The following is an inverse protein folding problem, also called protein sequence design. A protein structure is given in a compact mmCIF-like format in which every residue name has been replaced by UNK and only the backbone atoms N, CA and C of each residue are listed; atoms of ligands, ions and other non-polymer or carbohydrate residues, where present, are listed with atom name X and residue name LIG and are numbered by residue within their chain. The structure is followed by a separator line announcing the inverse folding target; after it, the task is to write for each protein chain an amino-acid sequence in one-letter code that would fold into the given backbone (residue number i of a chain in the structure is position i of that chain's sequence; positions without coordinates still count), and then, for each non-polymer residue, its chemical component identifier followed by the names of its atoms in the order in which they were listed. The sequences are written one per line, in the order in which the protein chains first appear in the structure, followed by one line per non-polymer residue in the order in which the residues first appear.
data_IF_991805447996
#
_entry.id   IF_991805447996
#
_cell.length_a   1.000
_cell.length_b   1.000
_cell.length_c   1.000
_cell.angle_alpha   90.00
_cell.angle_beta   90.00
_cell.angle_gamma   90.00
#
_symmetry.space_group_name_H-M   'P 1'
#
loop_
_entity.id
_entity.type
_entity.pdbx_description
1 polymer ?
#
# COMPACT_ATOMS: atom_id res chain seq x y z
N UNK A 1 -7.67 -19.74 -19.97
CA UNK A 1 -8.79 -20.39 -18.44
C UNK A 1 -7.43 -20.11 -17.17
N UNK A 2 -6.88 -19.02 -16.57
CA UNK A 2 -5.94 -19.54 -15.69
C UNK A 2 -6.03 -18.65 -14.22
N UNK A 3 -6.72 -17.79 -14.67
CA UNK A 3 -7.04 -16.85 -13.52
C UNK A 3 -8.12 -17.29 -12.62
N UNK A 4 -8.70 -18.01 -13.05
CA UNK A 4 -9.76 -18.59 -12.19
C UNK A 4 -8.91 -20.08 -10.98
N UNK A 5 -7.93 -20.59 -11.74
CA UNK A 5 -6.97 -21.39 -10.84
C UNK A 5 -6.63 -20.86 -9.83
N UNK A 6 -6.03 -19.37 -10.18
CA UNK A 6 -4.86 -18.88 -9.09
C UNK A 6 -5.77 -18.47 -8.50
N UNK A 7 -7.25 -17.88 -8.26
CA UNK A 7 -8.17 -18.01 -6.82
C UNK A 7 -8.61 -18.87 -6.56
N UNK A 8 -7.39 -19.19 -5.24
CA UNK A 8 -7.81 -20.26 -4.15
C UNK A 8 -7.79 -20.07 -3.11
N UNK A 9 -8.77 -20.48 -1.99
CA UNK A 9 -9.22 -20.23 -0.84
C UNK A 9 -8.15 -19.70 -0.15
N UNK A 10 -6.84 -20.45 -0.23
CA UNK A 10 -5.63 -20.10 0.55
C UNK A 10 -5.22 -18.35 -0.05
N UNK A 11 -5.42 -17.85 -1.01
CA UNK A 11 -5.05 -16.67 -1.61
C UNK A 11 -6.21 -15.78 -0.80
N UNK A 12 -6.94 -16.05 -1.00
CA UNK A 12 -8.46 -15.29 -0.15
C UNK A 12 -8.01 -14.90 1.27
N UNK A 13 -7.78 -16.10 2.20
CA UNK A 13 -7.19 -16.24 3.21
C UNK A 13 -6.08 -15.54 4.12
N UNK A 14 -5.12 -15.65 2.65
CA UNK A 14 -3.79 -14.73 3.39
C UNK A 14 -3.92 -13.48 3.05
N UNK A 15 -4.78 -12.80 1.97
CA UNK A 15 -4.95 -11.98 1.92
C UNK A 15 -5.81 -11.10 2.96
N UNK A 16 -7.03 -11.58 3.29
CA UNK A 16 -7.59 -11.33 4.76
C UNK A 16 -6.59 -11.15 5.47
N UNK A 17 -6.03 -11.72 6.02
CA UNK A 17 -5.18 -12.28 7.15
C UNK A 17 -3.83 -11.26 7.08
N UNK A 18 -3.33 -10.83 5.83
CA UNK A 18 -2.73 -9.67 5.39
C UNK A 18 -3.19 -8.81 5.59
N UNK A 19 -4.29 -8.30 5.24
CA UNK A 19 -5.07 -6.56 5.66
C UNK A 19 -5.54 -6.83 7.09
N UNK A 20 -5.75 -7.48 7.87
CA UNK A 20 -5.61 -7.58 9.15
C UNK A 20 -4.28 -7.09 9.50
N UNK A 21 -3.58 -7.75 9.54
CA UNK A 21 -1.92 -7.51 9.70
C UNK A 21 -1.81 -5.93 9.93
N UNK A 22 -1.90 -5.60 8.23
CA UNK A 22 -1.37 -4.79 8.10
C UNK A 22 -2.34 -3.46 8.56
N UNK A 23 -3.24 -3.44 8.22
CA UNK A 23 -4.47 -2.38 9.63
C UNK A 23 -4.05 -2.46 10.85
N UNK A 24 -3.41 -3.30 11.95
CA UNK A 24 -2.64 -3.19 12.91
C UNK A 24 -1.71 -2.28 12.74
N UNK A 25 -0.52 -2.66 11.87
CA UNK A 25 0.93 -2.05 11.98
C UNK A 25 0.44 -1.00 11.37
N UNK A 26 -0.43 -0.51 10.63
CA UNK A 26 -0.51 1.04 10.15
C UNK A 26 -1.00 1.72 11.31
N UNK A 27 -2.11 1.24 11.89
CA UNK A 27 -2.54 1.91 13.19
C UNK A 27 -1.20 2.25 13.94
N UNK A 28 -0.32 1.54 14.16
CA UNK A 28 0.87 2.38 14.96
C UNK A 28 1.33 3.19 14.15
N UNK A 29 1.66 4.59 15.17
CA UNK A 29 2.48 6.08 14.35
C UNK A 29 3.71 5.64 14.18
N UNK A 30 4.04 6.40 13.17
CA UNK A 30 5.87 5.83 12.92
C UNK A 30 5.61 4.42 12.07
N UNK A 31 4.97 3.65 12.02
CA UNK A 31 5.36 2.77 10.73
C UNK A 31 4.47 2.65 9.42
N UNK A 32 5.04 2.91 8.69
CA UNK A 32 5.06 2.70 7.15
C UNK A 32 4.36 1.28 6.62
N UNK A 33 3.48 1.30 5.56
CA UNK A 33 3.35 0.01 4.96
C UNK A 33 4.34 -0.42 4.60
N UNK A 34 5.60 0.28 3.82
CA UNK A 34 6.17 0.00 3.07
C UNK A 34 7.54 -1.07 4.36
N UNK A 35 7.47 -0.25 5.45
CA UNK A 35 8.20 -1.47 6.92
C UNK A 35 7.30 -2.44 6.78
N UNK A 36 6.04 -2.17 6.89
CA UNK A 36 5.30 -3.26 7.48
C UNK A 36 5.54 -4.60 6.18
N UNK A 37 5.83 -4.17 5.41
CA UNK A 37 6.08 -5.43 3.72
C UNK A 37 7.42 -5.59 3.94
N UNK A 38 8.50 -4.79 4.15
CA UNK A 38 9.73 -5.04 4.20
C UNK A 38 9.65 -5.98 5.56
N UNK A 39 9.47 -6.07 6.92
CA UNK A 39 9.36 -7.05 8.10
C UNK A 39 8.78 -8.81 7.67
N UNK A 40 7.81 -8.45 6.50
CA UNK A 40 6.95 -9.68 6.27
C UNK A 40 7.14 -10.35 5.35
N UNK A 41 8.41 -9.62 4.59
CA UNK A 41 8.46 -10.26 2.75
C UNK A 41 9.56 -11.50 3.31
N UNK A 42 10.27 -11.79 4.42
CA UNK A 42 10.80 -13.12 5.54
C UNK A 42 9.89 -14.14 5.00
N UNK A 43 8.83 -14.39 5.64
CA UNK A 43 7.42 -14.53 5.65
C UNK A 43 6.90 -15.49 4.60
N UNK A 44 7.22 -14.46 3.28
CA UNK A 44 6.83 -15.27 2.45
C UNK A 44 7.50 -15.72 0.99
N UNK A 45 9.02 -16.22 1.90
CA UNK A 45 9.83 -17.13 0.90
C UNK A 45 9.70 -18.18 1.50
N UNK A 46 8.91 -18.86 2.23
CA UNK A 46 8.22 -19.99 2.09
C UNK A 46 7.20 -20.13 1.77
N UNK A 47 6.22 -19.39 1.04
CA UNK A 47 4.78 -18.87 0.90
C UNK A 47 5.22 -19.28 -0.69
N UNK A 48 4.41 -20.06 -1.63
CA UNK A 48 4.57 -20.41 -3.19
C UNK A 48 4.46 -18.54 -3.29
N UNK A 49 4.15 -18.19 -5.05
CA UNK A 49 4.89 -17.13 -5.00
C UNK A 49 3.31 -16.33 -5.13
N UNK A 50 2.67 -16.79 -5.89
CA UNK A 50 1.20 -16.44 -5.61
C UNK A 50 0.62 -15.77 -4.11
N UNK A 51 0.92 -16.82 -3.04
CA UNK A 51 0.30 -17.09 -1.83
C UNK A 51 1.27 -15.79 -0.88
N UNK A 52 2.39 -15.75 -1.44
CA UNK A 52 2.99 -14.34 -0.65
C UNK A 52 3.05 -13.07 -1.52
N UNK A 53 2.34 -12.96 -2.94
CA UNK A 53 2.23 -11.82 -3.12
C UNK A 53 0.37 -11.44 -2.91
N UNK A 54 -0.36 -12.65 -2.94
CA UNK A 54 -1.26 -11.78 -1.80
C UNK A 54 -1.63 -11.39 -0.73
N UNK A 55 -0.45 -12.18 0.35
CA UNK A 55 0.14 -11.72 1.44
C UNK A 55 0.27 -10.32 1.73
N UNK A 56 1.54 -9.78 1.11
CA UNK A 56 1.86 -8.98 0.54
C UNK A 56 0.87 -7.76 0.25
N UNK A 57 0.63 -8.05 -0.69
CA UNK A 57 -0.55 -6.55 -1.25
C UNK A 57 -2.00 -6.65 -0.27
N UNK A 58 -2.16 -7.32 0.18
CA UNK A 58 -3.16 -7.19 1.25
C UNK A 58 -2.28 -6.83 2.91
N UNK A 59 -1.49 -6.94 3.09
CA UNK A 59 -0.41 -6.44 3.74
C UNK A 59 -0.39 -4.85 3.63
N UNK A 60 0.14 -4.33 2.41
CA UNK A 60 0.23 -2.79 2.39
C UNK A 60 -1.17 -2.20 2.05
N UNK A 61 -1.99 -3.03 1.36
CA UNK A 61 -3.23 -2.07 1.30
C UNK A 61 -3.85 -1.71 2.82
N UNK A 62 -3.79 -2.95 3.46
CA UNK A 62 -4.14 -2.83 5.02
C UNK A 62 -3.59 -1.78 5.99
N UNK A 63 -2.16 -1.67 5.64
CA UNK A 63 -1.53 -1.48 6.27
C UNK A 63 -1.57 0.60 5.89
N UNK A 64 -1.50 0.96 4.49
CA UNK A 64 -2.07 2.20 3.77
C UNK A 64 -3.59 2.62 4.75
N UNK A 65 -4.89 1.86 4.33
CA UNK A 65 -5.92 1.88 5.18
C UNK A 65 -5.91 2.49 6.73
N UNK A 66 -4.76 1.37 7.20
CA UNK A 66 -4.91 1.63 8.80
C UNK A 66 -4.11 2.98 9.30
N UNK A 67 -3.49 3.26 8.33
CA UNK A 67 -2.57 4.75 8.88
C UNK A 67 -3.13 5.94 9.01
N UNK A 68 -4.60 6.03 7.85
CA UNK A 68 -5.50 6.91 8.41
C UNK A 68 -6.28 7.57 9.54
N UNK A 69 -6.17 6.14 10.84
CA UNK A 69 -6.88 6.06 11.94
C UNK A 69 -5.59 7.22 12.65
N UNK A 70 -4.46 6.98 13.29
CA UNK A 70 -3.16 7.71 13.68
C UNK A 70 -2.84 9.19 13.24
N UNK A 71 -3.62 9.14 11.88
CA UNK A 71 -3.38 10.25 11.49
C UNK A 71 -4.76 11.09 11.73
N UNK A 72 -5.67 10.76 11.55
CA UNK A 72 -6.67 11.85 11.40
C UNK A 72 -7.36 12.23 12.99
N UNK A 73 -7.04 11.08 14.12
CA UNK A 73 -7.20 10.94 15.64
C UNK A 73 -6.23 11.87 16.21
N UNK A 74 -5.11 11.84 16.22
CA UNK A 74 -3.88 12.04 16.56
C UNK A 74 -2.70 13.42 15.78
N UNK A 75 -3.16 13.37 14.69
CA UNK A 75 -2.15 14.27 13.68
C UNK A 75 -1.09 13.78 13.85
N UNK A 76 -0.82 12.24 14.15
CA UNK A 76 0.62 11.66 14.09
C UNK A 76 0.59 11.22 12.02
N UNK A 77 1.08 11.68 11.66
CA UNK A 77 0.91 10.91 9.88
C UNK A 77 2.30 9.73 9.91
N UNK A 78 1.43 8.42 9.39
CA UNK A 78 3.07 7.75 8.92
C UNK A 78 3.43 7.80 7.39
N UNK A 79 2.79 8.87 7.03
CA UNK A 79 3.45 8.80 5.57
C UNK A 79 2.98 10.16 4.78
N UNK A 80 3.92 10.51 4.18
CA UNK A 80 4.20 12.36 3.51
C UNK A 80 2.75 12.37 2.56
N UNK A 81 2.19 11.15 2.17
CA UNK A 81 0.81 11.52 1.23
C UNK A 81 -0.19 11.44 2.37
N UNK A 82 -0.40 10.71 3.87
CA UNK A 82 -1.29 10.88 4.82
C UNK A 82 -1.18 12.40 5.38
N UNK A 83 0.15 13.40 5.12
CA UNK A 83 -0.30 14.53 5.90
C UNK A 83 -1.34 15.26 5.23
N UNK A 84 -1.60 15.19 3.79
CA UNK A 84 -2.75 15.60 2.80
C UNK A 84 -4.33 15.34 3.99
N UNK A 85 -4.05 14.20 4.33
CA UNK A 85 -5.59 13.55 5.37
C UNK A 85 -5.74 14.22 6.31
N UNK A 86 -4.20 14.89 7.49
CA UNK A 86 -4.55 15.35 8.73
C UNK A 86 -4.88 16.73 8.42
N UNK A 87 -4.79 17.44 7.14
CA UNK A 87 -5.38 18.68 7.46
C UNK A 87 -6.82 18.39 7.35
N UNK A 88 -7.58 17.51 6.52
CA UNK A 88 -8.91 17.66 6.50
C UNK A 88 -10.07 16.93 7.63
N UNK A 89 -9.08 15.79 8.04
CA UNK A 89 -9.63 14.81 8.74
C UNK A 89 -9.52 15.28 10.23
N UNK A 90 -8.47 15.62 10.85
CA UNK A 90 -8.25 16.10 12.00
C UNK A 90 -8.77 17.07 12.65
N UNK A 91 -9.37 18.24 12.22
CA UNK A 91 -9.97 19.50 12.10
C UNK A 91 -11.58 18.91 12.20
N UNK A 92 -12.05 18.08 11.61
CA UNK A 92 -13.27 17.30 11.60
C UNK A 92 -13.21 16.68 13.06
N UNK A 93 -12.35 15.89 13.12
CA UNK A 93 -11.82 14.97 14.45
C UNK A 93 -12.27 15.88 15.73
N UNK A 94 -11.73 17.11 15.70
CA UNK A 94 -11.47 17.87 16.43
C UNK A 94 -12.96 19.00 17.05
N UNK A 95 -13.81 18.68 15.94
CA UNK A 95 -15.00 18.90 16.43
C UNK A 95 -16.30 18.03 16.41
N UNK A 96 -15.18 16.90 17.08
CA UNK A 96 -16.32 16.15 17.74
C UNK A 96 -16.71 14.92 17.13
N UNK A 97 -16.81 14.77 15.40
CA UNK A 97 -17.24 13.79 14.47
C UNK A 97 -16.19 13.12 14.00
N UNK A 98 -15.26 12.62 14.34
CA UNK A 98 -13.88 11.49 14.46
C UNK A 98 -14.82 10.13 13.31
N UNK A 99 -16.19 9.58 13.70
CA UNK A 99 -16.19 8.85 13.32
C UNK A 99 -16.55 9.09 12.02
N UNK A 100 -17.26 10.32 11.09
CA UNK A 100 -17.44 10.72 9.93
C UNK A 100 -16.05 11.05 9.27
N UNK A 101 -15.66 11.81 9.86
CA UNK A 101 -14.15 12.01 9.16
C UNK A 101 -13.48 10.41 8.44
N UNK A 102 -13.27 9.55 9.50
CA UNK A 102 -13.09 7.91 9.09
C UNK A 102 -13.77 7.66 8.10
N UNK A 103 -14.72 7.46 8.33
CA UNK A 103 -16.08 6.84 6.86
C UNK A 103 -15.54 7.51 6.18
N UNK A 104 -15.40 8.88 5.63
CA UNK A 104 -15.23 9.47 4.67
C UNK A 104 -13.77 9.49 3.94
N UNK A 105 -12.66 9.05 4.71
CA UNK A 105 -10.97 8.65 4.48
C UNK A 105 -11.35 7.06 4.07
N UNK A 106 -11.93 6.69 4.99
CA UNK A 106 -12.30 4.44 4.14
C UNK A 106 -13.05 5.04 2.68
N UNK A 107 -13.67 5.51 2.73
CA UNK A 107 -14.56 5.42 1.63
C UNK A 107 -13.66 5.88 0.41
N UNK A 108 -12.97 7.17 0.81
CA UNK A 108 -12.42 7.66 -0.45
C UNK A 108 -10.78 7.38 -0.53
N UNK A 109 -10.36 6.03 0.01
CA UNK A 109 -9.28 4.97 0.02
C UNK A 109 -9.86 3.68 -1.02
N UNK A 110 -11.15 3.06 -0.56
CA UNK A 110 -11.90 2.59 -1.36
C UNK A 110 -11.84 2.58 -2.98
N UNK A 111 -12.79 3.81 -2.90
CA UNK A 111 -12.86 4.20 -4.33
C UNK A 111 -11.98 4.41 -5.35
N UNK A 112 -10.55 5.66 -4.68
CA UNK A 112 -9.05 5.47 -4.94
C UNK A 112 -8.51 4.36 -4.84
N UNK A 113 -8.44 3.29 -4.24
CA UNK A 113 -7.65 1.61 -4.60
C UNK A 113 -8.76 1.14 -5.84
N UNK A 114 -10.04 0.90 -6.04
CA UNK A 114 -10.92 0.52 -6.70
C UNK A 114 -9.93 1.15 -8.33
N UNK A 115 -10.38 2.41 -8.64
CA UNK A 115 -10.05 3.18 -9.61
C UNK A 115 -8.67 2.92 -10.05
N UNK A 116 -7.61 3.21 -9.28
CA UNK A 116 -6.42 2.80 -9.96
C UNK A 116 -5.91 1.44 -10.06
N UNK A 117 -6.63 0.56 -9.11
CA UNK A 117 -6.40 -1.26 -9.82
C UNK A 117 -6.85 -0.89 -11.59
N UNK A 118 -8.41 -0.70 -11.57
CA UNK A 118 -8.64 -0.74 -13.04
C UNK A 118 -7.97 -0.05 -13.78
N UNK A 119 -7.45 1.09 -13.61
CA UNK A 119 -6.38 1.79 -14.18
C UNK A 119 -4.94 1.61 -14.52
N UNK A 120 -4.62 0.63 -13.19
CA UNK A 120 -3.08 -0.16 -13.84
C UNK A 120 -3.24 -1.35 -14.95
N UNK A 121 -5.07 -2.34 -14.03
CA UNK A 121 -5.02 -3.23 -15.38
C UNK A 121 -4.94 -2.83 -17.14
N UNK A 122 -5.26 -1.72 -17.05
CA UNK A 122 -5.06 -1.20 -18.44
C UNK A 122 -3.67 -0.74 -19.19
N UNK A 123 -3.33 -0.08 -18.43
CA UNK A 123 -1.71 0.65 -18.69
C UNK A 123 -0.90 -0.65 -18.40
N UNK A 124 -1.30 -1.33 -17.55
CA UNK A 124 -0.05 -2.84 -17.26
C UNK A 124 0.64 -3.05 -18.67
N UNK A 125 -0.17 -3.61 -19.49
CA UNK A 125 0.77 -3.83 -20.67
C UNK A 125 1.62 -3.05 -21.52
N UNK A 126 1.09 -1.46 -21.72
CA UNK A 126 1.75 -0.45 -22.06
C UNK A 126 2.56 -0.46 -21.96
N UNK A 127 2.95 0.14 -20.78
CA UNK A 127 3.78 0.16 -19.64
C UNK A 127 5.29 -0.84 -19.59
N UNK A 128 4.55 -2.30 -19.55
CA UNK A 128 5.67 -3.77 -19.96
C UNK A 128 6.42 -3.04 -21.24
N UNK A 129 5.81 -3.07 -22.42
CA UNK A 129 5.77 -2.97 -23.41
C UNK A 129 7.43 -1.90 -23.87
N UNK A 130 6.89 -0.90 -23.36
CA UNK A 130 7.46 0.20 -22.95
C UNK A 130 8.77 0.13 -22.36
N UNK A 131 8.71 -0.63 -20.68
CA UNK A 131 9.75 -0.96 -20.15
C UNK A 131 10.85 -1.87 -20.76
N UNK A 132 10.08 -2.97 -22.08
CA UNK A 132 11.19 -3.69 -22.72
C UNK A 132 12.20 -3.27 -23.82
N UNK A 133 11.61 -1.77 -24.23
CA UNK A 133 12.14 -1.31 -25.20
C UNK A 133 13.76 -0.74 -24.21
N UNK A 134 13.98 -0.36 -23.25
CA UNK A 134 15.16 0.48 -22.79
C UNK A 134 16.31 -0.58 -22.81
N UNK A 135 17.46 -0.18 -23.21
CA UNK A 135 18.96 -0.55 -23.15
C UNK A 135 20.01 -0.78 -21.61
N UNK A 136 19.91 -1.82 -21.57
CA UNK A 136 20.65 -2.21 -20.32
C UNK A 136 21.50 -0.75 -19.72
N UNK A 137 21.93 0.58 -20.33
CA UNK A 137 22.16 1.72 -20.02
C UNK A 137 20.95 2.46 -19.26
N UNK A 138 20.13 2.44 -19.87
CA UNK A 138 19.03 3.16 -19.22
C UNK A 138 18.32 2.17 -18.14
N UNK A 139 18.30 1.18 -17.71
CA UNK A 139 17.88 0.44 -17.07
C UNK A 139 18.83 0.72 -15.57
N UNK A 140 20.11 0.61 -16.07
CA UNK A 140 20.80 1.16 -14.85
C UNK A 140 20.78 2.29 -14.11
N UNK A 141 20.67 3.51 -15.18
CA UNK A 141 20.85 4.88 -14.56
C UNK A 141 19.05 5.02 -14.05
N UNK A 142 18.31 4.20 -14.26
CA UNK A 142 16.88 4.27 -13.13
C UNK A 142 17.12 3.62 -12.50
N UNK A 143 17.64 2.69 -12.47
CA UNK A 143 18.05 1.74 -10.82
C UNK A 143 18.74 2.96 -10.21
N UNK A 144 19.80 3.23 -10.50
CA UNK A 144 21.08 4.05 -10.14
C UNK A 144 20.32 5.30 -9.52
N UNK A 145 19.32 5.96 -10.31
CA UNK A 145 18.64 7.04 -9.72
C UNK A 145 17.62 6.63 -8.83
N UNK A 146 16.82 5.71 -8.64
CA UNK A 146 15.85 5.18 -7.72
C UNK A 146 16.47 4.79 -6.28
N UNK A 147 17.62 4.25 -6.18
CA UNK A 147 18.67 4.48 -4.74
C UNK A 147 19.61 5.55 -4.38
N UNK A 148 19.68 6.08 -5.00
CA UNK A 148 20.03 7.46 -4.84
C UNK A 148 18.76 8.09 -3.81
N UNK A 149 17.43 8.34 -4.62
CA UNK A 149 16.75 8.98 -4.21
C UNK A 149 16.14 8.13 -2.79
N UNK A 150 16.38 6.79 -2.79
CA UNK A 150 15.95 6.51 -1.74
C UNK A 150 17.07 6.14 -0.08
N UNK A 151 18.19 6.84 -0.81
CA UNK A 151 19.24 7.08 0.48
C UNK A 151 19.25 8.28 0.55
N UNK A 152 18.60 9.04 0.08
CA UNK A 152 18.60 10.80 0.52
C UNK A 152 16.96 10.90 0.75
N UNK A 153 16.48 10.00 1.49
CA UNK A 153 15.21 10.02 2.52
C UNK A 153 15.69 9.90 3.53
N UNK A 154 16.59 9.60 4.12
CA UNK A 154 17.25 9.35 5.26
C UNK A 154 17.92 10.49 6.14
N UNK A 155 17.46 11.80 5.54
CA UNK A 155 17.34 13.33 6.04
C UNK A 155 16.34 14.11 6.35
#
# INVERSE_FOLDING_TARGET
MDILSHLSLSMFALSSLGVLIGIVFGAIPGMTATLAVAVCLPLTYSLGLTDGLALLLGLYVGGISGGLVPAILLKIPGTPSSITTTFDGYPLAQQGQPEKALKIAVASSLFGGLFSAVILYFFAPFLADFAIKFSNVEKFLLIFLALTGLCCRNR
#
